data_IF_175542019986
#
_entry.id   IF_175542019986
#
_cell.length_a   1.000
_cell.length_b   1.000
_cell.length_c   1.000
_cell.angle_alpha   90.00
_cell.angle_beta   90.00
_cell.angle_gamma   90.00
#
_symmetry.space_group_name_H-M   'P 1'
#
loop_
_entity.id
_entity.type
_entity.pdbx_description
1 polymer ?
#
# COMPACT_ATOMS: atom_id res chain seq x y z
N UNK A 1 -4.46 -18.39 -19.46
CA UNK A 1 -3.58 -18.13 -19.93
C UNK A 1 -3.09 -17.00 -18.73
N UNK A 2 -2.18 -17.04 -17.67
CA UNK A 2 -1.51 -15.90 -16.96
C UNK A 2 -1.21 -14.77 -17.74
N UNK A 3 -2.10 -13.78 -17.33
CA UNK A 3 -1.87 -12.55 -17.63
C UNK A 3 -0.14 -11.98 -17.33
N UNK A 4 0.13 -11.01 -18.27
CA UNK A 4 1.60 -9.88 -18.07
C UNK A 4 1.62 -9.67 -16.46
N UNK A 5 0.62 -9.09 -16.07
CA UNK A 5 0.22 -8.50 -15.00
C UNK A 5 0.33 -9.12 -13.68
N UNK A 6 -0.12 -10.57 -13.72
CA UNK A 6 -0.31 -11.42 -12.84
C UNK A 6 1.16 -12.15 -12.61
N UNK A 7 1.93 -12.40 -13.77
CA UNK A 7 3.05 -13.29 -13.85
C UNK A 7 4.08 -11.54 -13.20
N UNK A 8 4.01 -10.67 -12.91
CA UNK A 8 4.62 -9.52 -12.93
C UNK A 8 4.86 -9.43 -10.93
N UNK A 9 3.20 -9.65 -10.41
CA UNK A 9 2.66 -9.52 -9.26
C UNK A 9 3.21 -10.46 -8.16
N UNK A 10 3.20 -12.05 -9.28
CA UNK A 10 3.73 -13.13 -8.27
C UNK A 10 5.27 -13.08 -8.27
N UNK A 11 5.78 -12.45 -9.37
CA UNK A 11 7.32 -12.14 -9.17
C UNK A 11 7.82 -11.23 -8.42
N UNK A 12 6.92 -10.03 -8.23
CA UNK A 12 7.17 -9.34 -7.07
C UNK A 12 6.94 -9.71 -5.53
N UNK A 13 5.39 -10.58 -5.10
CA UNK A 13 5.67 -11.24 -4.28
C UNK A 13 6.93 -12.39 -4.10
N UNK A 14 7.55 -12.84 -4.80
CA UNK A 14 8.84 -13.58 -4.57
C UNK A 14 9.80 -12.49 -4.00
N UNK A 15 9.99 -11.67 -4.39
CA UNK A 15 11.00 -10.55 -4.50
C UNK A 15 10.96 -10.20 -3.18
N UNK A 16 9.33 -9.76 -2.63
CA UNK A 16 9.06 -9.34 -1.12
C UNK A 16 9.47 -10.14 -0.12
N UNK A 17 9.48 -11.60 -0.10
CA UNK A 17 9.88 -12.96 0.65
C UNK A 17 11.26 -12.96 1.20
N UNK A 18 12.01 -12.02 -0.07
CA UNK A 18 13.57 -11.93 0.37
C UNK A 18 14.01 -10.52 1.17
N UNK A 19 13.12 -9.97 1.46
CA UNK A 19 13.13 -8.89 2.26
C UNK A 19 12.98 -9.20 3.72
N UNK A 20 13.91 -8.96 4.78
CA UNK A 20 13.45 -8.95 6.32
C UNK A 20 11.99 -8.39 6.75
N UNK A 21 11.29 -9.47 6.96
CA UNK A 21 9.59 -9.09 6.70
C UNK A 21 9.32 -8.48 8.17
N UNK A 22 9.92 -8.23 9.34
CA UNK A 22 10.43 -8.14 10.64
C UNK A 22 10.74 -6.32 10.52
N UNK A 23 11.73 -6.08 9.61
CA UNK A 23 12.38 -5.07 9.56
C UNK A 23 11.34 -4.24 8.88
N UNK A 24 10.85 -4.79 7.93
CA UNK A 24 9.77 -3.88 7.47
C UNK A 24 8.55 -3.38 8.22
N UNK A 25 8.03 -4.47 8.92
CA UNK A 25 7.18 -4.66 9.98
C UNK A 25 6.73 -3.34 11.13
N UNK A 26 8.46 -3.58 11.29
CA UNK A 26 8.96 -2.29 12.93
C UNK A 26 9.06 -0.95 12.37
N UNK A 27 9.57 -0.98 10.83
CA UNK A 27 9.96 0.53 10.10
C UNK A 27 8.89 1.56 9.84
N UNK A 28 7.43 0.24 9.60
CA UNK A 28 6.32 0.65 9.09
C UNK A 28 5.02 1.10 10.03
N UNK A 29 5.46 -0.02 11.31
CA UNK A 29 4.51 -0.21 12.37
C UNK A 29 3.50 -0.87 12.41
N UNK A 30 3.33 -1.69 11.16
CA UNK A 30 2.36 -2.94 10.29
C UNK A 30 1.90 -3.67 11.87
N UNK A 31 0.15 -3.78 11.93
CA UNK A 31 -0.48 -4.68 12.38
C UNK A 31 0.34 -5.99 11.71
N UNK A 32 -0.01 -7.37 12.36
CA UNK A 32 0.74 -8.50 11.98
C UNK A 32 0.39 -9.45 12.37
N UNK A 33 -0.11 -10.62 12.18
CA UNK A 33 0.17 -11.67 12.79
C UNK A 33 0.91 -13.09 12.46
N UNK A 34 1.29 -14.22 12.64
CA UNK A 34 2.12 -15.39 11.91
C UNK A 34 1.65 -15.68 10.49
N UNK A 35 0.92 -15.41 9.93
CA UNK A 35 0.31 -15.27 8.70
C UNK A 35 0.19 -13.93 7.62
N UNK A 36 0.07 -12.96 8.30
CA UNK A 36 -0.33 -11.81 7.40
C UNK A 36 0.51 -10.60 7.95
N UNK A 37 0.93 -9.82 6.88
CA UNK A 37 0.93 -8.08 7.47
C UNK A 37 -0.34 -7.36 6.85
N UNK A 38 -0.78 -6.94 7.66
CA UNK A 38 -1.77 -5.49 7.22
C UNK A 38 -1.43 -4.40 7.05
N UNK A 39 -1.96 -3.74 6.23
CA UNK A 39 -1.34 -2.59 5.46
C UNK A 39 -3.17 -2.10 5.28
N UNK A 40 -3.20 -0.60 5.59
CA UNK A 40 -4.46 0.22 5.36
C UNK A 40 -3.59 1.03 4.02
N UNK A 41 -4.17 1.24 2.90
CA UNK A 41 -4.34 1.83 1.85
C UNK A 41 -5.32 2.04 1.12
N UNK A 42 -5.39 3.66 0.78
CA UNK A 42 -6.50 4.47 -0.31
C UNK A 42 -7.53 4.12 0.46
N UNK A 43 -7.68 4.07 1.67
CA UNK A 43 -9.23 3.81 2.28
C UNK A 43 -9.41 2.50 2.45
N UNK A 44 -8.71 1.20 2.71
CA UNK A 44 -9.20 0.17 2.20
C UNK A 44 -7.90 -0.63 2.58
N UNK A 45 -8.53 -1.98 3.77
CA UNK A 45 -7.47 -2.99 4.09
C UNK A 45 -6.68 -3.96 3.64
N UNK A 46 -5.64 -3.78 3.26
CA UNK A 46 -4.61 -5.04 2.60
C UNK A 46 -4.21 -5.95 3.57
N UNK A 47 -4.11 -7.34 3.30
CA UNK A 47 -3.15 -7.64 3.93
C UNK A 47 -1.90 -8.69 2.66
N UNK A 48 -0.86 -8.98 3.39
CA UNK A 48 0.27 -9.58 2.46
C UNK A 48 0.55 -10.93 3.14
N UNK A 49 0.47 -12.14 2.76
CA UNK A 49 0.71 -13.30 2.87
C UNK A 49 2.00 -13.52 3.15
N UNK A 50 2.72 -14.03 4.40
CA UNK A 50 3.87 -14.09 5.10
C UNK A 50 4.99 -15.42 4.37
N UNK A 51 4.08 -16.15 3.75
CA UNK A 51 4.92 -17.32 3.39
C UNK A 51 4.51 -16.87 1.67
N UNK A 52 4.22 -16.72 0.97
CA UNK A 52 3.58 -16.22 -0.19
C UNK A 52 4.27 -14.57 -1.25
N UNK A 53 3.90 -14.36 0.21
CA UNK A 53 3.95 -12.93 -0.74
C UNK A 53 2.76 -11.99 -1.14
N UNK A 54 1.16 -12.49 -1.16
CA UNK A 54 0.45 -12.46 -2.48
C UNK A 54 -0.40 -11.28 -1.58
N UNK A 55 -0.83 -10.50 -2.22
CA UNK A 55 -1.51 -8.83 -1.50
C UNK A 55 -3.30 -9.52 -1.60
N UNK A 56 -4.19 -9.68 -0.41
CA UNK A 56 -5.56 -9.60 -0.72
C UNK A 56 -5.84 -8.08 -0.13
N UNK A 57 -6.87 -8.05 -0.24
CA UNK A 57 -7.86 -7.00 0.63
C UNK A 57 -9.71 -7.57 0.53
N UNK A 58 -10.10 -6.76 1.82
CA UNK A 58 -11.53 -6.85 1.65
C UNK A 58 -12.31 -5.62 2.13
N UNK A 59 -13.42 -6.05 2.18
CA UNK A 59 -14.70 -4.42 2.34
C UNK A 59 -14.98 -4.84 4.00
N UNK A 60 -14.75 -5.92 4.37
CA UNK A 60 -15.57 -6.73 5.28
C UNK A 60 -14.64 -7.62 6.46
N UNK A 61 -13.51 -6.77 6.54
CA UNK A 61 -12.56 -6.83 7.68
C UNK A 61 -12.11 -8.47 7.71
N UNK A 62 -12.00 -8.84 6.22
CA UNK A 62 -11.59 -10.20 6.06
C UNK A 62 -12.42 -11.34 5.83
N UNK A 63 -13.84 -11.13 6.18
CA UNK A 63 -14.92 -12.09 5.79
C UNK A 63 -15.04 -12.61 4.52
N UNK A 64 -14.49 -11.69 3.07
CA UNK A 64 -14.70 -11.95 2.10
C UNK A 64 -13.35 -11.41 1.40
N UNK A 65 -12.41 -12.22 1.14
CA UNK A 65 -10.78 -11.38 0.44
C UNK A 65 -11.33 -11.49 -1.31
N UNK A 66 -10.37 -10.72 -2.25
CA UNK A 66 -10.69 -10.23 -3.16
C UNK A 66 -8.87 -10.30 -3.91
N UNK A 67 -8.57 -10.47 -4.24
CA UNK A 67 -6.61 -10.19 -4.87
C UNK A 67 -6.43 -8.95 -5.21
N UNK A 68 -5.44 -8.37 -4.69
CA UNK A 68 -4.98 -6.90 -5.09
C UNK A 68 -5.04 -7.04 -6.38
N UNK A 69 -5.63 -5.83 -7.15
CA UNK A 69 -5.30 -5.36 -8.54
C UNK A 69 -3.58 -4.84 -8.49
N UNK A 70 -3.23 -5.39 -10.13
CA UNK A 70 -2.23 -4.87 -9.96
C UNK A 70 -1.22 -3.49 -9.41
N UNK A 71 -1.89 -2.13 -9.89
CA UNK A 71 -1.68 -0.96 -9.41
C UNK A 71 -1.07 -0.84 -7.97
N UNK A 72 -2.76 -1.22 -7.33
CA UNK A 72 -1.97 -1.28 -5.97
C UNK A 72 -1.18 -2.41 -5.02
N UNK A 73 -1.27 -3.47 -6.26
CA UNK A 73 0.17 -4.90 -5.48
C UNK A 73 1.24 -3.83 -5.23
N UNK A 74 1.46 -3.27 -6.94
CA UNK A 74 3.12 -2.73 -6.95
C UNK A 74 3.16 -2.04 -6.15
N UNK A 75 2.61 -1.03 -5.91
CA UNK A 75 2.46 0.29 -5.35
C UNK A 75 2.86 -0.07 -3.54
N UNK A 76 2.31 -1.10 -3.00
CA UNK A 76 2.23 -1.41 -2.00
C UNK A 76 4.01 -2.03 -1.61
N UNK A 77 4.07 -3.32 -2.64
CA UNK A 77 5.16 -3.63 -2.73
C UNK A 77 6.48 -2.37 -2.89
N UNK A 78 6.18 -1.57 -3.14
CA UNK A 78 7.40 -0.40 -3.71
C UNK A 78 7.63 0.51 -2.60
N UNK A 79 6.35 0.81 -1.81
CA UNK A 79 6.49 1.71 -0.43
C UNK A 79 7.18 0.80 0.54
N UNK A 80 7.26 -0.61 0.55
CA UNK A 80 7.81 -1.77 1.67
C UNK A 80 9.13 -2.00 1.53
N UNK A 81 9.04 -2.01 0.24
CA UNK A 81 10.82 -2.96 -0.31
C UNK A 81 11.78 -1.79 -0.83
N UNK A 82 11.13 -0.67 -0.92
CA UNK A 82 11.95 -0.03 -1.89
C UNK A 82 12.33 1.46 -1.07
N UNK A 83 11.46 1.35 -0.07
CA UNK A 83 12.01 3.06 0.93
C UNK A 83 13.08 3.14 1.75
N UNK A 84 13.69 3.98 1.34
CA UNK A 84 14.63 4.71 2.34
C UNK A 84 15.02 4.45 3.96
N UNK A 85 15.99 3.68 4.40
CA UNK A 85 15.99 3.45 6.01
C UNK A 85 14.99 4.00 6.99
N UNK A 86 15.38 5.17 7.18
CA UNK A 86 14.45 6.32 8.21
C UNK A 86 13.30 6.38 7.45
N UNK A 87 12.79 5.93 6.31
CA UNK A 87 11.34 6.40 6.20
C UNK A 87 10.36 5.48 6.66
N UNK A 88 9.47 6.36 7.74
CA UNK A 88 8.29 6.29 8.22
C UNK A 88 7.11 6.99 8.29
N UNK A 89 5.88 6.28 8.28
CA UNK A 89 4.16 6.55 8.29
C UNK A 89 4.32 7.47 9.44
N UNK A 90 3.99 9.26 8.80
CA UNK A 90 4.02 10.28 9.25
C UNK A 90 2.98 10.56 9.67
N UNK A 91 1.21 9.48 9.79
CA UNK A 91 0.23 9.40 10.78
C UNK A 91 -0.63 10.98 9.45
N UNK A 92 -0.61 11.57 8.93
CA UNK A 92 -1.14 12.56 8.67
C UNK A 92 -2.16 12.20 7.06
N UNK A 93 -3.48 12.76 7.34
CA UNK A 93 -4.20 12.93 5.71
C UNK A 93 -3.83 14.04 5.09
N UNK A 94 -3.02 13.55 4.10
CA UNK A 94 -2.98 14.97 3.18
C UNK A 94 -3.54 14.54 2.10
N UNK A 95 -4.04 15.86 1.25
CA UNK A 95 -4.38 16.16 0.44
C UNK A 95 -3.70 15.98 -1.01
N UNK A 96 -4.02 15.25 -1.91
CA UNK A 96 -3.26 14.84 -2.88
C UNK A 96 -2.86 15.69 -3.97
N UNK A 97 -3.36 17.44 -3.59
CA UNK A 97 -2.84 18.45 -4.40
C UNK A 97 -1.76 19.01 -3.59
N UNK A 98 -1.77 18.29 -2.42
CA UNK A 98 -0.07 18.94 -1.68
C UNK A 98 0.90 18.06 -2.27
N UNK A 99 0.43 17.35 -2.83
CA UNK A 99 1.61 15.86 -3.28
C UNK A 99 2.41 16.60 -4.44
N UNK A 100 2.18 17.97 -5.22
CA UNK A 100 2.22 18.71 -6.15
C UNK A 100 4.20 18.93 -6.36
N UNK A 101 4.60 19.05 -5.60
CA UNK A 101 5.88 19.52 -5.07
C UNK A 101 6.78 18.09 -5.78
N UNK A 102 6.64 16.73 -6.28
CA UNK A 102 7.65 15.96 -6.27
C UNK A 102 7.52 15.99 -8.31
N UNK A 103 8.14 16.61 -8.43
CA UNK A 103 8.86 17.12 -10.03
C UNK A 103 9.54 15.96 -10.28
N UNK A 104 8.95 14.83 -11.34
CA UNK A 104 8.97 13.44 -11.35
C UNK A 104 8.80 13.22 -12.99
N UNK A 105 7.47 13.69 -12.85
CA UNK A 105 6.82 13.00 -14.63
C UNK A 105 5.66 13.78 -14.78
N UNK A 106 5.30 14.09 -15.88
CA UNK A 106 3.94 14.88 -16.63
C UNK A 106 3.10 13.19 -15.97
N UNK A 107 2.15 13.57 -14.98
CA UNK A 107 0.70 12.38 -14.85
C UNK A 107 0.45 12.59 -15.98
N UNK A 108 0.53 12.17 -16.98
CA UNK A 108 0.00 11.65 -18.41
C UNK A 108 -1.19 10.87 -17.98
N UNK A 109 -2.42 11.16 -18.32
CA UNK A 109 -3.68 11.26 -18.13
C UNK A 109 -4.07 9.34 -18.25
N UNK A 110 -3.63 8.48 -17.71
CA UNK A 110 -3.70 6.75 -18.06
C UNK A 110 -4.46 6.20 -16.98
N UNK A 111 -4.04 6.41 -16.16
CA UNK A 111 -4.75 5.59 -15.07
C UNK A 111 -6.05 6.55 -14.06
N UNK A 112 -7.08 5.98 -14.02
CA UNK A 112 -8.40 6.11 -12.98
C UNK A 112 -7.60 5.92 -11.57
N UNK A 113 -6.67 5.46 -10.86
CA UNK A 113 -6.31 4.66 -9.95
C UNK A 113 -6.78 6.13 -8.50
N UNK A 114 -6.13 7.24 -8.83
CA UNK A 114 -6.07 8.44 -7.97
C UNK A 114 -7.47 9.33 -8.57
N UNK A 115 -7.49 9.53 -9.31
CA UNK A 115 -9.05 10.28 -9.45
C UNK A 115 -10.05 9.75 -9.04
N UNK A 116 -10.50 8.17 -8.76
CA UNK A 116 -11.61 8.03 -8.25
C UNK A 116 -12.02 8.40 -7.03
N UNK A 117 -10.46 8.63 -6.14
CA UNK A 117 -10.29 8.92 -4.61
C UNK A 117 -10.85 9.89 -3.85
N UNK A 118 -10.45 11.31 -5.49
CA UNK A 118 -10.92 12.51 -4.92
C UNK A 118 -12.50 12.81 -4.69
N UNK A 119 -13.23 11.74 -5.35
CA UNK A 119 -14.96 11.75 -5.47
C UNK A 119 -15.66 11.36 -4.15
N UNK A 120 -14.58 11.39 -3.02
CA UNK A 120 -15.52 10.66 -1.89
C UNK A 120 -15.40 11.21 -0.87
N UNK A 121 -15.11 12.45 -1.00
CA UNK A 121 -15.00 13.52 0.45
C UNK A 121 -16.36 13.47 0.83
N UNK A 122 -17.38 12.80 1.83
CA UNK A 122 -18.53 12.74 2.76
C UNK A 122 -18.37 11.63 3.76
N UNK A 123 -16.58 11.46 4.20
CA UNK A 123 -16.57 10.61 5.46
C UNK A 123 -16.77 11.39 6.71
N UNK A 124 -17.14 12.32 7.44
CA UNK A 124 -17.81 12.07 8.78
C UNK A 124 -16.66 11.27 9.48
N UNK A 125 -15.18 11.22 10.14
CA UNK A 125 -15.04 9.58 11.22
C UNK A 125 -15.76 9.31 12.05
N UNK A 126 -16.17 8.01 12.59
CA UNK A 126 -17.04 7.68 14.00
C UNK A 126 -16.13 6.32 14.21
N UNK A 127 -14.93 6.50 15.05
CA UNK A 127 -14.45 5.27 15.60
C UNK A 127 -12.68 4.94 14.80
N UNK A 128 -11.97 4.46 16.04
CA UNK A 128 -10.91 3.65 15.60
C UNK A 128 -9.13 4.55 15.05
N UNK A 129 -8.13 4.15 16.16
CA UNK A 129 -6.95 5.83 16.05
C UNK A 129 -5.89 4.77 15.38
N UNK A 130 -5.09 5.30 15.32
CA UNK A 130 -3.55 5.39 14.30
C UNK A 130 -3.81 5.10 12.78
N UNK A 131 -3.31 6.37 12.24
CA UNK A 131 -3.34 6.28 10.87
C UNK A 131 -1.48 6.87 10.08
N UNK A 132 -1.52 6.63 8.58
CA UNK A 132 -0.20 6.21 8.27
C UNK A 132 -0.02 7.12 7.12
N UNK A 133 1.44 7.71 6.71
CA UNK A 133 1.97 8.83 5.85
C UNK A 133 2.92 8.81 5.43
N UNK A 134 3.90 7.95 4.37
CA UNK A 134 5.45 8.13 4.32
C UNK A 134 5.92 9.30 3.92
N UNK A 135 6.77 9.44 4.92
CA UNK A 135 7.51 11.14 5.35
C UNK A 135 9.24 10.31 3.92
N UNK A 136 8.89 11.40 3.06
CA UNK A 136 10.13 11.38 2.56
C UNK A 136 10.62 12.50 2.20
N UNK A 137 11.14 12.69 3.29
CA UNK A 137 12.00 14.36 3.62
C UNK A 137 13.70 14.05 2.50
N UNK A 138 13.66 15.39 1.50
CA UNK A 138 14.85 15.73 1.12
C UNK A 138 16.25 16.24 2.08
N UNK A 139 17.28 15.67 2.05
CA UNK A 139 18.23 15.72 1.91
C UNK A 139 19.66 15.80 1.60
#
# INVERSE_FOLDING_TARGET
MVSNYEKMKDSMAGKFLQYDQEEIIQKFLLEHDSKYIYIQFVGRRYRINRLTGAISWSKDHFQTEEKAGYNEAMTIYDVLCYSKKNCHLANEWVNINSLTTVQGGTLKKENDFFQSLGKHDNWKPKFWHKRVRLSMEKT
#
